data_IF_557591403223
#
_entry.id   IF_557591403223
#
_cell.length_a   1.000
_cell.length_b   1.000
_cell.length_c   1.000
_cell.angle_alpha   90.00
_cell.angle_beta   90.00
_cell.angle_gamma   90.00
#
_symmetry.space_group_name_H-M   'P 1'
#
loop_
_entity.id
_entity.type
_entity.pdbx_description
1 polymer ?
#
# COMPACT_ATOMS: atom_id res chain seq x y z
N UNK A 1 65.46 6.72 -23.82
CA UNK A 1 66.66 7.38 -23.45
C UNK A 1 66.06 9.37 -23.44
N UNK A 2 66.71 9.69 -22.63
CA UNK A 2 67.11 11.37 -22.66
C UNK A 2 66.09 11.96 -21.65
N UNK A 3 66.28 12.44 -20.53
CA UNK A 3 67.35 13.13 -19.54
C UNK A 3 66.82 13.76 -18.45
N UNK A 4 67.55 13.82 -17.51
CA UNK A 4 67.12 14.36 -16.03
C UNK A 4 67.83 16.16 -16.17
N UNK A 5 66.83 16.68 -15.45
CA UNK A 5 67.62 18.70 -15.33
C UNK A 5 67.24 18.48 -14.13
N UNK A 6 68.02 18.66 -12.78
CA UNK A 6 68.04 19.33 -11.50
C UNK A 6 68.26 20.05 -11.80
N UNK A 7 67.56 21.53 -11.10
CA UNK A 7 68.33 22.61 -10.94
C UNK A 7 68.22 22.89 -9.68
N UNK A 8 69.37 23.14 -8.57
CA UNK A 8 69.19 23.68 -7.42
C UNK A 8 69.28 25.10 -7.03
N UNK A 9 68.83 25.75 -6.32
CA UNK A 9 69.65 27.35 -6.31
C UNK A 9 69.09 27.57 -4.90
N UNK A 10 70.04 27.48 -3.67
CA UNK A 10 70.43 28.79 -2.99
C UNK A 10 69.86 29.47 -2.04
N UNK A 11 70.15 29.45 -0.55
CA UNK A 11 69.82 30.23 0.57
C UNK A 11 69.78 31.92 0.32
N UNK A 12 68.96 32.46 1.04
CA UNK A 12 69.12 33.56 1.50
C UNK A 12 68.73 33.90 2.80
N UNK A 13 69.49 34.47 3.58
CA UNK A 13 68.54 34.61 4.48
C UNK A 13 68.59 36.31 4.96
N UNK A 14 67.38 36.55 5.42
CA UNK A 14 66.65 37.82 5.87
C UNK A 14 66.33 38.01 7.30
N UNK A 15 67.16 38.71 7.88
CA UNK A 15 66.29 38.73 9.39
C UNK A 15 65.32 39.64 9.23
N UNK A 16 64.11 40.13 9.32
CA UNK A 16 63.16 40.94 9.40
C UNK A 16 62.70 40.86 10.77
N UNK A 17 62.38 41.77 11.27
CA UNK A 17 61.84 42.27 13.05
C UNK A 17 60.26 41.62 12.84
N UNK A 18 60.44 41.15 14.34
CA UNK A 18 58.69 40.67 14.29
C UNK A 18 57.90 41.99 15.18
N UNK A 19 57.19 42.90 14.07
CA UNK A 19 56.28 43.63 15.14
C UNK A 19 55.11 42.45 15.77
N UNK A 20 54.62 42.57 17.00
CA UNK A 20 53.15 41.53 17.37
C UNK A 20 52.19 42.34 17.60
N UNK A 21 51.24 42.32 16.30
CA UNK A 21 50.17 42.70 16.52
C UNK A 21 49.32 41.85 17.13
N UNK A 22 48.94 42.45 18.93
CA UNK A 22 48.01 41.24 18.58
C UNK A 22 46.58 41.24 18.55
N UNK A 23 46.26 40.41 17.32
CA UNK A 23 44.72 40.43 17.08
C UNK A 23 44.01 39.75 17.99
N UNK A 24 42.57 40.50 18.29
CA UNK A 24 41.54 39.84 19.34
C UNK A 24 40.69 39.01 18.91
N UNK A 25 40.78 37.60 18.70
CA UNK A 25 39.75 36.56 18.21
C UNK A 25 38.69 36.91 18.45
N UNK A 26 37.83 37.08 17.67
CA UNK A 26 36.28 36.87 17.72
C UNK A 26 35.81 36.00 18.96
N UNK A 27 35.05 36.19 19.77
CA UNK A 27 34.38 35.04 20.57
C UNK A 27 33.09 34.26 19.79
N UNK A 28 33.25 33.47 19.35
CA UNK A 28 32.35 32.53 19.13
C UNK A 28 31.25 32.34 19.82
N UNK A 29 30.30 32.26 19.74
CA UNK A 29 29.02 32.23 21.00
C UNK A 29 28.84 30.59 20.77
N UNK A 30 28.73 29.81 20.98
CA UNK A 30 28.25 28.48 20.98
C UNK A 30 26.84 28.67 20.96
N UNK A 31 26.10 28.80 19.85
CA UNK A 31 24.65 28.75 20.61
C UNK A 31 24.54 26.91 20.72
N UNK A 32 24.43 26.53 21.36
CA UNK A 32 23.44 25.28 22.08
C UNK A 32 22.58 25.11 21.35
N UNK A 33 22.39 24.03 20.38
CA UNK A 33 20.80 23.81 20.19
C UNK A 33 19.50 23.33 20.61
N UNK A 34 19.02 23.89 20.82
CA UNK A 34 18.15 23.70 21.97
C UNK A 34 17.01 22.67 21.30
N UNK A 35 17.27 21.17 22.18
CA UNK A 35 16.33 19.92 21.56
C UNK A 35 15.38 20.44 21.31
N UNK A 36 14.97 19.85 19.90
CA UNK A 36 13.77 19.58 19.25
C UNK A 36 13.04 18.61 20.12
N UNK A 37 12.12 19.00 20.77
CA UNK A 37 11.41 17.92 21.49
C UNK A 37 9.78 18.02 20.90
N UNK A 38 10.29 18.32 19.76
CA UNK A 38 8.66 17.72 18.97
C UNK A 38 8.81 15.77 19.18
N UNK A 39 8.51 15.21 19.61
CA UNK A 39 8.87 13.83 19.49
C UNK A 39 7.63 13.48 19.69
N UNK A 40 6.80 13.15 18.00
CA UNK A 40 5.88 12.51 17.40
C UNK A 40 5.31 11.20 18.51
N UNK A 41 4.20 11.66 19.05
CA UNK A 41 3.63 10.53 19.56
C UNK A 41 3.93 8.99 19.26
N UNK A 42 4.07 7.98 19.96
CA UNK A 42 3.81 6.61 19.44
C UNK A 42 2.84 6.44 18.65
N UNK A 43 2.52 5.31 17.79
CA UNK A 43 1.66 4.55 17.47
C UNK A 43 1.16 3.65 18.32
N UNK A 44 -0.34 3.60 18.73
CA UNK A 44 -1.03 2.74 19.86
C UNK A 44 -2.49 2.47 18.96
N UNK A 45 -1.84 0.75 18.91
CA UNK A 45 -3.01 -0.28 18.18
C UNK A 45 -4.45 -0.10 19.22
N UNK A 46 -5.57 0.42 17.73
CA UNK A 46 -6.46 0.40 17.83
C UNK A 46 -7.35 -0.81 17.67
N UNK A 47 -6.96 -1.46 16.72
CA UNK A 47 -8.05 -2.66 15.92
C UNK A 47 -7.03 -3.38 15.45
N UNK A 48 -6.91 -4.40 15.27
CA UNK A 48 -6.70 -5.58 14.36
C UNK A 48 -7.43 -6.91 14.21
N UNK A 49 -6.97 -7.59 13.70
CA UNK A 49 -7.42 -9.05 13.11
C UNK A 49 -6.02 -9.75 12.90
N UNK A 50 -5.63 -10.86 14.02
CA UNK A 50 -4.37 -11.58 13.59
C UNK A 50 -4.50 -12.94 13.10
N UNK A 51 -6.24 -13.38 12.54
CA UNK A 51 -6.38 -14.57 11.95
C UNK A 51 -5.96 -15.66 12.52
N UNK A 52 -6.02 -15.36 14.07
CA UNK A 52 -5.66 -16.45 14.63
C UNK A 52 -7.10 -17.82 14.38
N UNK A 53 -7.09 -18.63 14.50
CA UNK A 53 -7.92 -19.93 14.08
C UNK A 53 -7.40 -21.14 13.73
N UNK A 54 -8.76 -21.95 14.08
CA UNK A 54 -8.24 -23.47 13.25
C UNK A 54 -8.50 -23.43 11.85
N UNK A 55 -7.55 -24.37 11.10
CA UNK A 55 -7.88 -24.63 9.79
C UNK A 55 -9.23 -24.70 9.42
N UNK A 56 -9.29 -23.88 8.22
CA UNK A 56 -10.74 -23.98 7.42
C UNK A 56 -12.10 -23.28 8.12
N UNK A 57 -11.77 -22.96 9.04
CA UNK A 57 -12.52 -21.49 10.11
C UNK A 57 -12.87 -20.62 8.94
N UNK A 58 -13.77 -19.96 9.14
CA UNK A 58 -14.39 -18.66 8.28
C UNK A 58 -13.49 -17.85 9.03
N UNK A 59 -13.20 -16.15 8.45
CA UNK A 59 -13.31 -15.21 9.18
C UNK A 59 -14.01 -14.28 10.51
N UNK A 60 -13.68 -13.55 11.40
CA UNK A 60 -14.38 -13.59 12.44
C UNK A 60 -15.44 -12.56 11.95
N UNK A 61 -16.76 -12.71 11.61
CA UNK A 61 -17.96 -11.62 11.47
C UNK A 61 -17.76 -10.92 12.10
N UNK A 62 -17.68 -10.62 13.75
CA UNK A 62 -17.25 -9.40 14.10
C UNK A 62 -16.74 -8.11 13.86
N UNK A 63 -15.86 -8.64 12.93
CA UNK A 63 -14.16 -7.69 12.20
C UNK A 63 -15.07 -7.48 10.83
N UNK A 64 -15.21 -8.49 9.86
CA UNK A 64 -15.25 -8.51 8.67
C UNK A 64 -16.89 -8.80 8.13
N UNK A 65 -17.39 -8.39 7.21
CA UNK A 65 -18.39 -8.45 6.33
C UNK A 65 -18.02 -8.65 4.72
N UNK A 66 -18.91 -9.75 4.13
CA UNK A 66 -18.67 -10.29 3.09
C UNK A 66 -19.29 -9.50 2.01
N UNK A 67 -18.73 -9.63 0.62
CA UNK A 67 -19.10 -8.90 -0.59
C UNK A 67 -19.23 -10.02 -1.16
N UNK A 68 -20.67 -10.10 -1.86
CA UNK A 68 -20.75 -11.78 -2.67
C UNK A 68 -21.74 -10.77 -4.17
N UNK A 69 -21.37 -12.33 -4.91
CA UNK A 69 -22.23 -11.88 -6.72
C UNK A 69 -20.54 -11.25 -7.61
N UNK A 70 -20.81 -11.27 -8.59
CA UNK A 70 -20.45 -11.49 -9.85
C UNK A 70 -20.83 -10.19 -11.14
N UNK A 71 -21.12 -9.32 -10.71
CA UNK A 71 -21.84 -7.82 -11.07
C UNK A 71 -20.72 -7.14 -12.30
N UNK A 72 -19.59 -7.46 -11.79
CA UNK A 72 -17.92 -6.79 -12.41
C UNK A 72 -17.88 -5.78 -11.78
N UNK A 73 -18.03 -5.18 -10.55
CA UNK A 73 -17.60 -4.33 -9.30
C UNK A 73 -17.04 -3.17 -9.77
N UNK A 74 -17.50 -2.42 -11.03
CA UNK A 74 -17.51 -1.30 -11.56
C UNK A 74 -16.13 -1.59 -12.47
N UNK A 75 -14.92 -2.64 -12.60
CA UNK A 75 -14.00 -2.42 -13.26
C UNK A 75 -14.16 -3.83 -14.13
N UNK A 76 -15.51 -4.38 -14.77
CA UNK A 76 -15.47 -5.36 -15.52
C UNK A 76 -14.79 -6.92 -15.24
N UNK A 77 -14.67 -6.90 -13.55
CA UNK A 77 -13.83 -8.16 -12.67
C UNK A 77 -14.63 -9.42 -13.40
N UNK A 78 -14.25 -10.49 -13.41
CA UNK A 78 -14.58 -11.60 -14.00
C UNK A 78 -15.20 -12.62 -12.88
N UNK A 79 -14.96 -12.63 -11.64
CA UNK A 79 -14.82 -13.75 -10.62
C UNK A 79 -16.48 -13.56 -10.09
N UNK A 80 -16.89 -14.23 -9.62
CA UNK A 80 -18.16 -14.25 -8.46
C UNK A 80 -16.97 -14.28 -7.05
N UNK A 81 -17.64 -13.24 -6.31
CA UNK A 81 -17.29 -13.49 -4.96
C UNK A 81 -18.29 -14.11 -4.14
N UNK A 82 -17.79 -14.96 -3.03
CA UNK A 82 -18.42 -16.09 -2.51
C UNK A 82 -18.01 -15.74 -0.98
N UNK A 83 -18.83 -16.62 -0.30
CA UNK A 83 -18.39 -16.84 1.26
C UNK A 83 -17.64 -18.56 1.44
N UNK A 84 -17.85 -19.42 0.41
CA UNK A 84 -17.31 -20.57 0.18
C UNK A 84 -15.74 -20.82 1.22
N UNK A 85 -15.76 -21.54 2.20
CA UNK A 85 -14.58 -22.27 2.16
C UNK A 85 -13.22 -22.50 1.91
N UNK A 86 -13.39 -22.77 0.13
CA UNK A 86 -12.76 -22.85 -0.91
C UNK A 86 -12.04 -21.40 -1.12
N UNK A 87 -13.12 -20.15 -1.25
CA UNK A 87 -12.60 -19.19 -1.99
C UNK A 87 -12.00 -18.28 -0.32
N UNK A 88 -12.19 -18.31 0.52
CA UNK A 88 -12.12 -17.63 2.06
C UNK A 88 -12.23 -18.52 3.09
N UNK A 89 -10.89 -18.65 4.13
CA UNK A 89 -10.87 -19.43 4.91
C UNK A 89 -9.66 -19.29 6.36
N UNK A 90 -9.16 -19.57 7.35
CA UNK A 90 -8.40 -19.33 7.90
C UNK A 90 -7.55 -20.64 7.80
N UNK A 91 -6.01 -20.58 7.74
CA UNK A 91 -5.09 -21.48 7.25
C UNK A 91 -5.50 -22.67 8.69
N UNK A 92 -4.81 -22.40 9.73
CA UNK A 92 -4.82 -22.65 11.25
C UNK A 92 -3.09 -22.31 11.16
N UNK A 93 -2.74 -21.74 10.54
CA UNK A 93 -1.25 -21.12 10.81
C UNK A 93 -1.20 -19.58 11.34
N UNK A 94 -2.32 -19.07 11.39
CA UNK A 94 -2.20 -17.75 11.70
C UNK A 94 -2.74 -16.63 10.59
N UNK A 95 -3.27 -16.99 9.18
CA UNK A 95 -3.40 -16.72 8.23
C UNK A 95 -4.50 -16.54 7.94
N UNK A 96 -4.89 -15.36 7.35
CA UNK A 96 -6.29 -15.71 6.47
C UNK A 96 -6.24 -16.30 4.97
N UNK A 97 -6.64 -16.57 4.11
CA UNK A 97 -6.42 -17.49 2.64
C UNK A 97 -7.38 -16.55 1.60
N UNK A 98 -7.13 -15.82 1.13
CA UNK A 98 -8.07 -15.50 -0.06
C UNK A 98 -7.94 -16.07 -1.21
N UNK A 99 -8.49 -17.18 -1.98
CA UNK A 99 -8.30 -17.98 -2.62
C UNK A 99 -9.24 -17.79 -4.56
N UNK A 100 -8.82 -17.43 -5.17
CA UNK A 100 -8.92 -17.24 -6.99
C UNK A 100 -9.21 -18.80 -7.40
N UNK A 101 -10.52 -19.15 -7.54
CA UNK A 101 -10.20 -20.59 -8.42
C UNK A 101 -10.53 -20.73 -9.42
N UNK A 102 -10.66 -21.04 -11.28
CA UNK A 102 -11.06 -21.05 -11.68
C UNK A 102 -12.51 -21.80 -11.37
N UNK A 103 -13.83 -22.03 -12.08
CA UNK A 103 -14.94 -22.47 -12.04
C UNK A 103 -15.03 -23.58 -13.29
N UNK A 104 -15.76 -24.53 -12.52
CA UNK A 104 -16.05 -25.69 -14.11
C UNK A 104 -16.83 -25.38 -14.87
N UNK A 105 -17.47 -25.72 -15.93
CA UNK A 105 -18.57 -25.23 -16.94
C UNK A 105 -20.30 -25.70 -16.41
N UNK A 106 -20.20 -26.12 -15.11
CA UNK A 106 -21.28 -27.01 -14.21
C UNK A 106 -21.57 -25.94 -12.57
N UNK A 107 -20.86 -24.89 -12.98
CA UNK A 107 -21.52 -24.22 -11.64
C UNK A 107 -22.70 -23.58 -11.61
N UNK A 108 -22.88 -23.22 -10.53
CA UNK A 108 -24.09 -21.98 -10.95
C UNK A 108 -24.21 -21.16 -10.34
N UNK A 109 -22.88 -20.22 -10.92
CA UNK A 109 -22.36 -18.84 -10.74
C UNK A 109 -22.51 -17.95 -12.02
N UNK A 110 -23.53 -16.74 -11.79
CA UNK A 110 -23.98 -16.09 -12.90
C UNK A 110 -23.07 -14.90 -12.57
N UNK A 111 -22.35 -14.24 -13.39
CA UNK A 111 -21.82 -12.92 -13.89
C UNK A 111 -22.38 -12.27 -14.81
N UNK A 112 -22.20 -10.89 -14.98
CA UNK A 112 -22.18 -10.07 -15.74
C UNK A 112 -21.95 -10.81 -16.91
N UNK A 113 -21.34 -10.91 -17.60
CA UNK A 113 -21.10 -11.81 -18.67
C UNK A 113 -21.10 -13.10 -18.90
N UNK A 114 -22.49 -13.89 -18.20
CA UNK A 114 -23.11 -14.95 -18.40
C UNK A 114 -22.36 -15.99 -17.42
N UNK A 115 -22.37 -17.50 -17.43
CA UNK A 115 -21.64 -17.82 -16.34
C UNK A 115 -20.01 -17.43 -15.96
N UNK A 116 -19.97 -17.55 -14.77
CA UNK A 116 -18.71 -17.35 -14.05
C UNK A 116 -17.69 -18.09 -14.26
N UNK A 117 -16.68 -17.62 -14.92
CA UNK A 117 -14.98 -18.63 -14.84
C UNK A 117 -14.33 -18.91 -14.02
N UNK A 118 -14.59 -17.92 -12.99
CA UNK A 118 -14.23 -17.41 -11.40
C UNK A 118 -14.58 -17.48 -10.55
N UNK A 119 -14.25 -17.54 -9.36
CA UNK A 119 -14.69 -17.69 -8.02
C UNK A 119 -13.63 -16.40 -7.12
N UNK A 120 -14.25 -15.89 -6.23
CA UNK A 120 -13.13 -15.45 -5.31
C UNK A 120 -13.53 -14.94 -4.14
N UNK A 121 -12.78 -14.04 -3.05
CA UNK A 121 -13.74 -13.98 -2.42
C UNK A 121 -13.22 -12.06 -2.02
N UNK A 122 -14.19 -11.30 -1.50
CA UNK A 122 -13.78 -9.85 -0.53
C UNK A 122 -14.60 -9.90 0.66
N UNK A 123 -13.64 -8.97 1.46
CA UNK A 123 -14.22 -9.09 2.89
C UNK A 123 -13.88 -7.29 2.92
N UNK A 124 -15.02 -6.79 4.11
CA UNK A 124 -15.14 -5.26 4.48
C UNK A 124 -15.30 -5.41 5.94
N UNK A 125 -14.69 -4.39 6.64
CA UNK A 125 -15.19 -3.81 7.56
C UNK A 125 -15.93 -2.42 7.51
N UNK A 126 -17.14 -2.61 6.43
CA UNK A 126 -18.24 -1.37 6.67
C UNK A 126 -19.08 -2.00 7.59
N UNK A 127 -19.68 -0.91 8.77
CA UNK A 127 -20.32 -1.21 9.59
C UNK A 127 -20.45 -1.70 10.80
N UNK A 128 -19.21 -2.16 10.52
CA UNK A 128 -17.65 -3.10 12.06
C UNK A 128 -16.80 -2.14 12.09
N UNK A 129 -16.43 -1.93 11.80
CA UNK A 129 -15.16 -0.91 11.82
C UNK A 129 -15.07 -0.07 11.18
N UNK A 130 -14.78 1.36 11.21
CA UNK A 130 -13.87 2.17 10.41
C UNK A 130 -13.44 3.72 10.89
N UNK A 131 -12.12 4.13 11.17
CA UNK A 131 -11.23 5.38 11.48
C UNK A 131 -10.97 6.22 10.34
N UNK A 132 -11.13 7.57 11.43
CA UNK A 132 -10.77 8.51 10.58
C UNK A 132 -8.90 8.49 11.22
N UNK A 133 -7.86 9.42 10.29
CA UNK A 133 -6.45 8.83 10.32
C UNK A 133 -6.09 7.83 11.29
N UNK A 134 -4.51 7.36 10.99
CA UNK A 134 -4.00 6.77 11.89
C UNK A 134 -2.88 6.45 10.64
N UNK A 135 -2.25 4.98 11.24
CA UNK A 135 -1.35 4.13 10.34
C UNK A 135 -2.49 2.96 10.32
N UNK A 136 -2.73 2.47 8.92
CA UNK A 136 -3.70 1.34 8.34
C UNK A 136 -2.44 0.06 7.74
N UNK A 137 -1.99 -0.99 8.57
CA UNK A 137 -1.32 -2.01 7.75
C UNK A 137 -1.99 -3.21 7.87
N UNK A 138 -1.06 -3.90 6.37
CA UNK A 138 -1.78 -5.58 6.22
C UNK A 138 -0.04 -5.67 6.09
N UNK A 139 -0.26 -6.96 6.70
CA UNK A 139 0.94 -8.28 6.10
C UNK A 139 0.38 -9.39 5.55
N UNK A 140 1.16 -9.23 4.17
CA UNK A 140 0.42 -9.73 2.97
C UNK A 140 1.50 -10.79 1.63
N UNK A 141 1.33 -11.80 1.39
CA UNK A 141 1.90 -12.50 0.50
C UNK A 141 0.84 -12.32 -0.65
N UNK A 142 1.06 -12.06 -1.72
CA UNK A 142 -0.17 -11.87 -2.67
C UNK A 142 0.10 -12.87 -4.07
N UNK A 143 -1.31 -13.53 -4.63
CA UNK A 143 -1.19 -14.36 -5.27
C UNK A 143 0.16 -13.78 -6.68
N UNK A 144 0.11 -14.87 -7.74
CA UNK A 144 1.03 -14.73 -9.11
C UNK A 144 -0.16 -15.22 -10.12
N UNK A 145 0.46 -14.50 -11.50
CA UNK A 145 -0.67 -14.55 -12.91
C UNK A 145 -1.19 -13.52 -13.05
N UNK A 146 -1.30 -13.30 -14.86
CA UNK A 146 -1.75 -13.02 -15.05
C UNK A 146 -3.01 -12.73 -14.95
N UNK A 147 -4.13 -11.74 -15.08
CA UNK A 147 -5.43 -10.95 -14.77
C UNK A 147 -5.56 -11.51 -13.47
N UNK A 148 -5.07 -11.31 -12.72
CA UNK A 148 -4.92 -11.91 -10.99
C UNK A 148 -4.84 -9.98 -10.27
N UNK A 149 -5.40 -9.46 -9.37
CA UNK A 149 -5.60 -8.32 -9.08
C UNK A 149 -5.73 -8.28 -7.24
N UNK A 150 -5.28 -8.84 -6.94
CA UNK A 150 -5.39 -8.41 -5.15
C UNK A 150 -4.90 -7.02 -5.17
N UNK A 151 -5.60 -6.32 -3.56
CA UNK A 151 -6.19 -4.97 -3.25
C UNK A 151 -6.38 -5.38 -1.55
N UNK A 152 -5.71 -4.50 -0.96
CA UNK A 152 -5.54 -3.65 0.12
C UNK A 152 -6.28 -2.26 0.53
N UNK A 153 -6.99 -2.50 0.20
CA UNK A 153 -7.66 -0.51 0.55
C UNK A 153 -9.00 -0.23 1.33
N UNK A 154 -9.42 1.05 0.80
CA UNK A 154 -9.70 1.60 2.05
C UNK A 154 -11.19 2.33 1.08
N UNK A 155 -12.68 2.27 1.87
CA UNK A 155 -13.23 3.45 1.27
C UNK A 155 -14.33 4.53 1.96
N UNK A 156 -14.25 5.84 1.69
CA UNK A 156 -15.04 6.14 3.08
C UNK A 156 -16.45 5.97 3.53
N UNK A 157 -16.54 5.97 4.76
CA UNK A 157 -17.75 5.56 5.38
C UNK A 157 -19.17 5.61 4.72
N UNK A 158 -19.19 7.04 4.36
CA UNK A 158 -20.89 7.46 4.20
C UNK A 158 -20.90 7.51 2.65
N UNK A 159 -19.99 6.23 1.75
CA UNK A 159 -20.18 5.93 0.70
C UNK A 159 -21.52 5.62 0.34
N UNK A 160 -22.70 5.15 1.01
CA UNK A 160 -24.04 5.16 0.56
C UNK A 160 -24.75 6.46 0.69
N UNK A 161 -24.30 7.08 1.39
CA UNK A 161 -25.01 7.94 1.11
C UNK A 161 -24.51 9.49 -0.33
N UNK A 162 -23.39 9.51 -0.50
CA UNK A 162 -22.73 10.40 -1.41
C UNK A 162 -21.77 9.83 -2.63
N UNK A 163 -22.27 8.40 -2.41
CA UNK A 163 -21.08 7.64 -3.71
C UNK A 163 -20.03 7.66 -4.32
N UNK A 164 -19.72 7.23 -5.29
CA UNK A 164 -17.86 6.74 -5.27
C UNK A 164 -18.11 8.02 -6.64
N UNK A 165 -17.27 9.06 -6.49
CA UNK A 165 -15.73 8.81 -5.83
C UNK A 165 -16.17 9.72 -5.06
N UNK A 166 -16.66 10.34 -4.29
CA UNK A 166 -17.19 11.66 -3.49
C UNK A 166 -16.55 10.90 -2.03
N UNK A 167 -17.21 10.08 -2.10
CA UNK A 167 -16.72 9.12 -0.93
C UNK A 167 -15.29 8.98 -0.79
N UNK A 168 -14.00 9.17 -1.51
CA UNK A 168 -13.17 8.99 -1.68
C UNK A 168 -12.57 7.35 -1.32
N UNK A 169 -11.24 7.36 -1.90
CA UNK A 169 -10.79 5.69 -1.80
C UNK A 169 -9.40 5.95 -1.58
N UNK A 170 -8.73 5.03 -1.29
CA UNK A 170 -7.12 5.11 -0.56
C UNK A 170 -6.79 3.25 -0.73
N UNK A 171 -6.03 3.50 -2.07
CA UNK A 171 -5.12 1.97 -2.33
C UNK A 171 -4.16 2.05 -1.58
N UNK A 172 -4.25 1.19 -0.53
CA UNK A 172 -2.88 1.02 0.43
C UNK A 172 -1.77 -0.03 -0.44
N UNK A 173 -2.33 -1.01 -1.34
CA UNK A 173 -1.92 -1.77 -1.87
C UNK A 173 -2.66 -2.99 -2.97
N UNK A 174 -2.43 -2.69 -4.59
CA UNK A 174 -2.74 -3.21 -5.46
C UNK A 174 -1.56 -3.71 -6.00
N UNK A 175 -1.73 -5.12 -7.03
CA UNK A 175 -0.89 -5.62 -7.87
C UNK A 175 -1.67 -6.13 -9.08
N UNK A 176 -1.16 -5.81 -9.80
CA UNK A 176 -1.97 -6.76 -11.31
C UNK A 176 -0.54 -7.68 -11.85
N UNK A 177 -1.14 -9.04 -11.98
CA UNK A 177 -0.14 -10.01 -12.13
C UNK A 177 0.60 -10.35 -13.45
N UNK A 178 0.49 -9.16 -14.24
CA UNK A 178 1.34 -8.47 -15.35
C UNK A 178 2.49 -7.89 -14.58
N UNK A 179 2.67 -7.44 -13.50
CA UNK A 179 3.45 -6.79 -12.91
C UNK A 179 4.07 -7.44 -11.67
N UNK A 180 4.50 -8.44 -11.54
CA UNK A 180 4.55 -9.12 -10.74
C UNK A 180 5.44 -8.54 -9.84
N UNK A 181 6.23 -7.85 -10.16
CA UNK A 181 7.66 -7.17 -8.91
C UNK A 181 6.91 -5.64 -8.45
N UNK A 182 6.05 -4.96 -9.15
CA UNK A 182 5.29 -3.88 -8.76
C UNK A 182 4.08 -3.67 -8.11
N UNK A 183 3.74 -2.56 -7.04
CA UNK A 183 2.72 -2.48 -6.49
C UNK A 183 2.27 -1.75 -6.55
N UNK A 184 0.93 -0.63 -6.29
CA UNK A 184 0.68 0.76 -7.00
C UNK A 184 0.03 1.29 -5.68
N UNK A 185 0.01 2.12 -4.98
CA UNK A 185 -0.81 2.68 -3.87
C UNK A 185 -1.51 4.21 -4.42
N UNK A 186 -2.78 4.41 -4.18
CA UNK A 186 -3.18 5.57 -5.16
C UNK A 186 -4.21 5.82 -4.24
N UNK A 187 -5.39 7.24 -4.49
CA UNK A 187 -5.81 7.66 -3.97
C UNK A 187 -6.89 8.02 -4.71
N UNK A 188 -8.17 7.82 -4.93
CA UNK A 188 -9.12 8.56 -5.70
C UNK A 188 -10.40 9.65 -4.96
N UNK A 189 -10.72 10.42 -5.83
CA UNK A 189 -11.90 11.50 -5.10
C UNK A 189 -12.04 12.46 -6.38
N UNK A 190 -13.37 12.85 -6.11
CA UNK A 190 -13.53 13.83 -7.01
C UNK A 190 -13.02 14.51 -7.80
N UNK A 191 -12.67 14.59 -8.89
CA UNK A 191 -11.73 15.17 -10.43
C UNK A 191 -10.54 14.69 -10.81
N UNK A 192 -10.08 13.38 -9.90
CA UNK A 192 -9.15 12.47 -9.73
C UNK A 192 -9.39 11.03 -9.28
N UNK A 193 -10.19 10.56 -10.14
CA UNK A 193 -10.74 9.10 -9.93
C UNK A 193 -10.44 8.11 -11.32
N UNK A 194 -10.64 6.96 -11.30
CA UNK A 194 -10.16 5.86 -12.08
C UNK A 194 -8.44 6.12 -12.39
N UNK A 195 -8.17 5.84 -13.70
CA UNK A 195 -7.15 6.06 -14.50
C UNK A 195 -6.39 7.72 -14.13
N UNK A 196 -7.03 8.48 -13.63
CA UNK A 196 -6.86 9.92 -13.10
C UNK A 196 -6.19 9.38 -11.79
N UNK A 197 -6.54 8.74 -10.95
CA UNK A 197 -5.82 8.13 -9.70
C UNK A 197 -4.81 9.49 -9.00
N UNK A 198 -4.41 9.59 -7.92
CA UNK A 198 -3.21 10.36 -7.94
C UNK A 198 -2.39 9.00 -6.67
N UNK A 199 -1.56 8.54 -7.58
CA UNK A 199 -0.62 7.37 -6.78
C UNK A 199 1.15 7.28 -7.13
N UNK A 200 1.39 6.15 -7.09
CA UNK A 200 2.83 5.67 -7.19
C UNK A 200 3.23 4.42 -7.25
N UNK A 201 3.70 3.53 -8.11
CA UNK A 201 4.45 2.42 -7.90
C UNK A 201 5.32 2.51 -7.02
N UNK A 202 5.71 1.12 -6.44
CA UNK A 202 6.64 0.79 -6.01
C UNK A 202 7.41 -0.85 -6.55
N UNK A 203 8.70 -0.66 -6.68
CA UNK A 203 8.96 -1.70 -7.89
C UNK A 203 9.98 -2.52 -6.73
N UNK A 204 9.83 -3.93 -6.66
CA UNK A 204 11.44 -4.37 -5.68
C UNK A 204 12.30 -4.82 -6.69
N UNK A 205 13.74 -4.97 -5.99
CA UNK A 205 15.12 -4.60 -6.90
C UNK A 205 15.14 -6.35 -7.52
N UNK A 206 14.80 -7.41 -6.64
CA UNK A 206 14.85 -8.55 -7.34
C UNK A 206 13.55 -9.53 -6.58
N UNK A 207 13.17 -10.58 -6.97
CA UNK A 207 12.07 -11.18 -6.81
C UNK A 207 11.02 -10.91 -7.33
N UNK A 208 9.74 -11.21 -6.93
CA UNK A 208 8.39 -10.68 -6.54
C UNK A 208 7.68 -10.88 -5.35
N UNK A 209 6.47 -9.79 -5.75
CA UNK A 209 5.59 -9.85 -4.12
C UNK A 209 4.84 -11.03 -3.93
N UNK A 210 4.77 -12.08 -4.98
CA UNK A 210 4.32 -13.12 -4.61
C UNK A 210 5.41 -14.77 -3.78
N UNK A 211 6.56 -13.82 -3.63
CA UNK A 211 7.54 -14.71 -3.50
C UNK A 211 7.71 -14.81 -1.58
N UNK A 212 7.58 -14.12 -0.84
CA UNK A 212 7.11 -13.67 0.75
C UNK A 212 5.99 -12.57 0.95
N UNK A 213 6.50 -12.33 1.76
CA UNK A 213 5.12 -11.50 3.06
C UNK A 213 6.11 -10.16 2.61
N UNK A 214 5.04 -9.26 2.84
CA UNK A 214 5.41 -7.72 2.76
C UNK A 214 3.99 -7.24 3.67
N UNK A 215 5.25 -5.92 4.66
CA UNK A 215 4.10 -5.04 5.39
C UNK A 215 3.59 -4.11 4.44
N UNK A 216 2.46 -3.87 3.72
CA UNK A 216 1.85 -2.80 3.06
C UNK A 216 1.22 -1.90 3.88
N UNK A 217 1.42 -0.53 3.80
CA UNK A 217 0.79 0.51 4.98
C UNK A 217 1.01 1.93 4.42
N UNK A 218 -0.79 2.64 4.78
CA UNK A 218 -0.89 4.10 4.92
C UNK A 218 -0.70 4.55 5.93
N UNK A 219 0.08 5.90 6.03
CA UNK A 219 0.04 6.82 7.42
C UNK A 219 -0.73 8.01 6.95
N UNK A 220 -1.90 8.09 7.23
CA UNK A 220 -2.94 9.41 6.79
C UNK A 220 -3.24 10.25 8.21
N UNK A 221 -2.89 11.34 7.80
CA UNK A 221 -2.82 12.62 8.88
C UNK A 221 -4.03 13.79 8.51
N UNK A 222 -4.32 14.86 8.70
CA UNK A 222 -4.65 15.87 8.54
C UNK A 222 -4.42 16.01 6.72
N UNK A 223 -4.48 16.13 5.69
CA UNK A 223 -4.32 16.78 4.61
C UNK A 223 -2.75 16.39 3.63
N UNK A 224 -2.92 14.55 4.71
CA UNK A 224 -1.48 14.14 4.44
C UNK A 224 -1.69 12.17 4.20
N UNK A 225 -1.35 11.81 3.02
CA UNK A 225 -1.30 10.32 3.08
C UNK A 225 -0.14 9.94 2.58
N UNK A 226 0.64 9.10 3.38
CA UNK A 226 2.06 8.68 2.68
C UNK A 226 1.82 7.12 2.70
N UNK A 227 2.54 6.23 1.69
CA UNK A 227 2.75 4.80 1.37
C UNK A 227 3.83 3.92 2.01
N UNK A 228 3.95 3.17 2.21
CA UNK A 228 5.01 1.87 2.75
C UNK A 228 4.91 0.84 2.08
N UNK A 229 5.69 0.27 1.57
CA UNK A 229 6.54 -1.22 1.62
C UNK A 229 7.40 -1.44 2.36
N UNK A 230 6.84 -2.55 3.54
CA UNK A 230 7.88 -2.50 4.78
C UNK A 230 8.27 -1.42 5.27
N UNK A 231 9.77 -1.32 5.50
CA UNK A 231 10.31 0.14 6.22
C UNK A 231 10.32 1.36 5.15
N UNK A 232 10.21 0.93 3.71
CA UNK A 232 10.18 1.74 2.51
C UNK A 232 9.09 2.99 2.22
N UNK A 233 9.03 4.43 2.89
CA UNK A 233 7.82 4.87 1.88
C UNK A 233 8.54 5.46 0.84
N UNK A 234 7.56 4.85 -0.47
CA UNK A 234 7.60 5.14 -1.34
C UNK A 234 7.04 6.64 -2.35
N UNK A 235 5.92 6.56 -1.95
CA UNK A 235 4.95 7.49 -2.13
C UNK A 235 4.38 8.50 -1.01
N UNK A 236 3.92 9.91 -1.20
CA UNK A 236 3.50 10.46 -0.30
C UNK A 236 2.29 12.11 -1.54
N UNK A 237 1.67 12.48 -0.71
CA UNK A 237 0.59 13.30 -1.03
C UNK A 237 -0.04 13.91 0.08
N UNK A 238 -0.63 15.44 -0.79
CA UNK A 238 -1.05 15.91 0.05
C UNK A 238 -2.01 17.23 -0.52
N UNK A 239 -2.71 18.19 0.70
CA UNK A 239 -3.59 18.79 -0.30
C UNK A 239 -2.97 19.82 -1.79
N UNK A 240 -2.08 19.81 -1.85
CA UNK A 240 -1.30 20.78 -2.83
C UNK A 240 -1.35 19.99 -4.03
N UNK A 241 -1.41 18.19 -3.66
CA UNK A 241 -1.51 17.67 -4.95
C UNK A 241 -2.66 17.12 -5.74
N UNK A 242 -3.83 17.80 -5.03
CA UNK A 242 -5.18 17.50 -5.60
C UNK A 242 -5.32 18.89 -6.63
N UNK A 243 -5.66 18.54 -8.10
CA UNK A 243 -5.86 18.94 -9.66
C UNK A 243 -6.73 20.72 -8.94
N UNK A 244 -6.47 21.82 -9.68
CA UNK A 244 -7.67 22.61 -8.60
C UNK A 244 -8.76 22.06 -8.85
N UNK A 245 -9.43 21.77 -9.79
CA UNK A 245 -11.29 20.93 -10.32
C UNK A 245 -11.12 19.75 -9.27
N UNK A 246 -10.32 19.10 -8.40
CA UNK A 246 -10.70 18.49 -7.25
C UNK A 246 -11.23 18.85 -6.05
N UNK A 247 -11.31 17.84 -5.41
CA UNK A 247 -12.04 17.66 -3.59
C UNK A 247 -11.02 16.87 -2.96
N UNK A 248 -10.71 17.37 -1.73
CA UNK A 248 -9.92 16.39 -1.29
C UNK A 248 -11.11 16.04 -0.04
N UNK A 249 -11.34 14.95 0.01
CA UNK A 249 -12.59 14.22 0.99
C UNK A 249 -12.21 13.40 2.04
N UNK A 250 -10.88 13.02 2.34
CA UNK A 250 -9.93 12.16 3.23
C UNK A 250 -10.06 12.65 4.75
N UNK A 251 -11.02 13.19 5.22
CA UNK A 251 -11.44 14.06 6.38
C UNK A 251 -12.25 13.34 7.27
N UNK A 252 -12.76 12.36 6.47
CA UNK A 252 -13.87 11.38 7.82
C UNK A 252 -13.45 10.12 7.56
N UNK A 253 -14.39 9.09 8.78
CA UNK A 253 -13.91 8.09 8.42
C UNK A 253 -13.76 6.61 7.55
N UNK A 254 -12.88 6.31 7.06
CA UNK A 254 -12.78 4.65 5.72
C UNK A 254 -13.24 3.15 6.83
N UNK A 255 -13.42 2.70 5.66
CA UNK A 255 -13.66 0.97 6.70
C UNK A 255 -12.31 0.65 5.21
N UNK A 256 -12.16 -0.70 5.95
CA UNK A 256 -11.02 -1.36 5.08
C UNK A 256 -11.61 -2.59 4.19
N UNK A 257 -11.00 -2.91 2.86
CA UNK A 257 -11.82 -4.15 1.99
C UNK A 257 -10.17 -5.15 1.77
N UNK A 258 -10.38 -6.22 1.86
CA UNK A 258 -9.47 -7.54 1.17
C UNK A 258 -10.02 -7.97 0.37
N UNK A 259 -9.79 -8.35 -1.19
CA UNK A 259 -10.25 -9.30 -2.37
C UNK A 259 -8.72 -9.39 -3.24
N UNK A 260 -8.90 -10.91 -3.64
CA UNK A 260 -8.42 -10.83 -4.73
C UNK A 260 -9.46 -10.81 -6.24
N UNK A 261 -9.45 -9.82 -7.09
CA UNK A 261 -10.51 -9.96 -7.95
C UNK A 261 -9.49 -10.57 -9.34
N UNK A 262 -10.12 -11.07 -10.61
CA UNK A 262 -9.93 -11.96 -11.55
C UNK A 262 -10.13 -11.04 -12.61
N UNK A 263 -9.33 -10.99 -13.52
CA UNK A 263 -9.89 -10.19 -14.81
C UNK A 263 -10.12 -8.47 -14.57
N UNK A 264 -10.43 -8.24 -15.59
CA UNK A 264 -10.93 -6.95 -15.52
C UNK A 264 -9.91 -5.41 -16.72
N UNK A 265 -10.57 -4.51 -16.56
CA UNK A 265 -9.99 -3.34 -17.13
C UNK A 265 -8.47 -2.86 -17.12
N UNK A 266 -8.30 -2.68 -16.02
CA UNK A 266 -6.68 -2.77 -15.48
C UNK A 266 -6.16 -3.73 -15.34
N UNK A 267 -6.31 -4.88 -14.98
CA UNK A 267 -5.31 -6.17 -14.93
C UNK A 267 -5.17 -7.16 -16.58
N UNK A 268 -6.51 -6.86 -17.24
CA UNK A 268 -6.85 -8.03 -18.45
C UNK A 268 -7.15 -9.25 -17.72
N UNK A 269 -7.73 -10.26 -18.65
CA UNK A 269 -8.31 -11.10 -18.43
C UNK A 269 -7.04 -12.61 -17.81
N UNK A 270 -7.46 -13.61 -17.27
CA UNK A 270 -6.22 -14.40 -17.28
C UNK A 270 -5.84 -15.18 -18.80
N UNK A 271 -4.78 -15.06 -19.06
CA UNK A 271 -4.68 -16.22 -20.04
C UNK A 271 -3.76 -17.59 -19.75
N UNK A 272 -3.13 -18.06 -20.75
CA UNK A 272 -2.89 -19.89 -20.94
C UNK A 272 -1.65 -19.91 -19.59
N UNK A 273 -1.12 -19.06 -18.98
CA UNK A 273 -0.37 -18.64 -18.09
C UNK A 273 -0.29 -18.90 -16.86
N UNK A 274 -1.71 -18.84 -16.98
CA UNK A 274 -1.93 -18.20 -15.51
C UNK A 274 -2.61 -19.49 -14.61
N UNK A 275 -2.08 -20.10 -13.93
CA UNK A 275 -2.41 -21.58 -13.17
C UNK A 275 -3.25 -21.12 -11.46
N UNK A 276 -4.39 -21.70 -11.47
CA UNK A 276 -5.48 -21.95 -10.68
C UNK A 276 -5.03 -23.02 -9.84
N UNK A 277 -5.76 -23.30 -8.77
CA UNK A 277 -5.66 -21.81 -7.74
C UNK A 277 -4.80 -20.92 -7.64
N UNK A 278 -5.21 -19.78 -7.11
CA UNK A 278 -4.07 -18.32 -6.87
C UNK A 278 -4.83 -18.31 -5.42
N UNK A 279 -4.01 -18.25 -4.56
CA UNK A 279 -4.29 -17.76 -2.99
C UNK A 279 -3.25 -16.01 -2.27
N UNK A 280 -3.99 -15.06 -1.86
CA UNK A 280 -3.58 -14.13 -1.35
C UNK A 280 -3.65 -14.85 0.31
N UNK A 281 -2.58 -14.53 1.09
CA UNK A 281 -2.23 -14.73 2.56
C UNK A 281 -2.21 -13.65 3.29
N UNK A 282 -2.72 -13.74 4.17
CA UNK A 282 -3.21 -12.36 5.10
C UNK A 282 -2.45 -12.29 6.32
N UNK A 283 -1.24 -12.20 7.23
CA UNK A 283 -1.12 -12.71 8.41
C UNK A 283 -1.78 -12.10 9.54
N UNK A 284 -1.84 -10.42 9.37
CA UNK A 284 -2.47 -9.78 10.08
C UNK A 284 -3.16 -8.22 9.67
N UNK A 285 -3.95 -7.68 9.82
CA UNK A 285 -4.61 -5.97 9.57
C UNK A 285 -4.34 -5.47 10.76
N UNK A 286 -3.93 -4.49 10.92
CA UNK A 286 -3.44 -3.63 12.21
C UNK A 286 -3.58 -1.98 11.97
N UNK A 287 -4.51 -1.51 12.45
CA UNK A 287 -5.07 -0.02 12.55
C UNK A 287 -4.44 1.14 13.87
N UNK A 288 -3.55 1.74 13.97
CA UNK A 288 -3.21 2.55 15.12
C UNK A 288 -3.28 3.21 14.98
N UNK A 289 -3.51 4.59 15.98
CA UNK A 289 -3.40 5.71 16.15
C UNK A 289 -2.59 6.77 17.40
N UNK A 290 -2.33 8.30 16.91
CA UNK A 290 -1.55 9.21 17.41
C UNK A 290 -2.12 9.90 18.47
#
# INVERSE_FOLDING_TARGET
MKSIIVRQIVVGLGAGLLAACASSAPTVKTVTPTPDTTTTPPWTLVWSDEFDGTAGASFDRAKWAADTGGGGWGNQEREFYTTRQENIALDGAGHLVITALAEPSASNYSCWYGHCLYTSARIKTKGLFAQTYGRFEARIRIPRGQGLWPAFWMLGDNIDGVGWPRSGEIDIMENIGREPTVVHGTMHGPGYSGASGIGGPYSLAQGTFADDFHVYAVEWTPGSIKWFVDSTRYFDTTLSSIPSTGTWVFDHAFFMLLNVAVGGGWPNDPDATTVFPQTMLVDYVRVYKR
#
